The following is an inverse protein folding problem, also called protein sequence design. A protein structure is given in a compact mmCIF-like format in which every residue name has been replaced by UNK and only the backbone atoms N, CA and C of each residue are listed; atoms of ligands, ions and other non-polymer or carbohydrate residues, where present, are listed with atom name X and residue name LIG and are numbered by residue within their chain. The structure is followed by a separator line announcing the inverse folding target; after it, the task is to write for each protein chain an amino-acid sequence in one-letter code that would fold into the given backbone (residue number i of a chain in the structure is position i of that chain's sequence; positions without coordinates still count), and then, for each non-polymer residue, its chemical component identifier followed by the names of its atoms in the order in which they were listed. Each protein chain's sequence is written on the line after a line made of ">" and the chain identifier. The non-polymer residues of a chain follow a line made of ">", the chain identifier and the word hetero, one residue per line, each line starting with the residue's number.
data_IF_508543545390
#
_entry.id   IF_508543545390
#
_cell.length_a   1.000
_cell.length_b   1.000
_cell.length_c   1.000
_cell.angle_alpha   90.00
_cell.angle_beta   90.00
_cell.angle_gamma   90.00
#
_symmetry.space_group_name_H-M   'P 1'
#
loop_
_entity.id
_entity.type
_entity.pdbx_description
1 polymer ?
2 polymer ?
3 polymer ?
4 non-polymer ?
5 non-polymer ?
#
loop_
_entity_poly.entity_id
_entity_poly.type
_entity_poly.pdbx_seq_one_letter_code
_entity_poly.pdbx_strand_id
2 'polydeoxyribonucleotide' '(DC)(DT)(DC)(DA)(DT)(DT)(DG)(DA)(DG)(DC)(DA)(DA)(DA)(DT)(DG)(DA)(DG)(DC)(DA)(DA)(DG)' ?
3 'polydeoxyribonucleotide' '(DC)(DT)(DT)(DG)(DC)(DT)(DC)(DA)(DT)(DT)(DT)(DG)(DC)(DT)(DC)(DA)(DA)(DT)(DG)(DA)(DG)' ?
#
# COMPACT_ATOMS: atom_id res chain seq x y z
N UNK A 5 9.63 -1.43 -6.79
CA UNK A 5 10.38 -0.51 -7.63
C UNK A 5 9.57 -0.10 -8.85
N UNK A 6 8.85 -1.06 -9.43
CA UNK A 6 8.04 -0.84 -10.62
C UNK A 6 6.58 -0.64 -10.24
N UNK A 7 5.99 0.46 -10.71
CA UNK A 7 4.59 0.73 -10.51
C UNK A 7 3.92 1.00 -11.85
N UNK A 8 2.59 1.06 -11.83
CA UNK A 8 1.81 1.43 -12.99
C UNK A 8 1.72 2.94 -13.07
N UNK A 9 1.45 3.43 -14.27
CA UNK A 9 1.15 4.84 -14.43
C UNK A 9 -0.16 5.17 -13.72
N UNK A 10 -0.40 6.46 -13.51
CA UNK A 10 -1.61 6.88 -12.80
C UNK A 10 -2.86 6.37 -13.52
N UNK A 11 -2.91 6.54 -14.84
CA UNK A 11 -4.10 6.15 -15.59
C UNK A 11 -4.30 4.64 -15.54
N UNK A 12 -3.22 3.88 -15.76
CA UNK A 12 -3.31 2.43 -15.72
C UNK A 12 -3.75 1.96 -14.34
N UNK A 13 -3.20 2.56 -13.29
CA UNK A 13 -3.56 2.16 -11.94
C UNK A 13 -5.03 2.43 -11.66
N UNK A 14 -5.51 3.64 -11.95
CA UNK A 14 -6.90 3.95 -11.64
C UNK A 14 -7.84 3.10 -12.46
N UNK A 15 -7.49 2.81 -13.72
CA UNK A 15 -8.33 1.95 -14.56
C UNK A 15 -8.41 0.55 -13.99
N UNK A 16 -7.26 -0.08 -13.74
CA UNK A 16 -7.26 -1.42 -13.18
C UNK A 16 -7.93 -1.45 -11.81
N UNK A 17 -7.81 -0.38 -11.03
CA UNK A 17 -8.41 -0.36 -9.71
C UNK A 17 -9.94 -0.28 -9.80
N UNK A 18 -10.47 0.51 -10.73
CA UNK A 18 -11.90 0.51 -10.94
C UNK A 18 -12.41 -0.87 -11.35
N UNK A 19 -11.72 -1.49 -12.32
CA UNK A 19 -12.12 -2.82 -12.73
C UNK A 19 -12.08 -3.80 -11.57
N UNK A 20 -11.03 -3.74 -10.76
CA UNK A 20 -10.87 -4.71 -9.68
C UNK A 20 -11.85 -4.45 -8.54
N UNK A 21 -12.25 -3.20 -8.31
CA UNK A 21 -13.29 -2.94 -7.33
C UNK A 21 -14.62 -3.54 -7.78
N UNK A 22 -14.98 -3.32 -9.04
CA UNK A 22 -16.19 -3.94 -9.56
C UNK A 22 -16.11 -5.46 -9.46
N UNK A 23 -14.96 -6.02 -9.86
CA UNK A 23 -14.80 -7.47 -9.85
C UNK A 23 -14.85 -8.04 -8.44
N UNK A 24 -14.27 -7.33 -7.47
CA UNK A 24 -14.31 -7.80 -6.09
C UNK A 24 -15.71 -7.77 -5.53
N UNK A 25 -16.46 -6.70 -5.82
CA UNK A 25 -17.86 -6.68 -5.41
C UNK A 25 -18.62 -7.85 -6.02
N UNK A 26 -18.36 -8.13 -7.30
CA UNK A 26 -19.04 -9.23 -7.96
C UNK A 26 -18.68 -10.57 -7.34
N UNK A 27 -17.40 -10.77 -7.01
CA UNK A 27 -16.96 -12.04 -6.45
C UNK A 27 -17.53 -12.25 -5.05
N UNK A 28 -17.56 -11.19 -4.24
CA UNK A 28 -18.01 -11.33 -2.86
C UNK A 28 -19.48 -11.73 -2.78
N UNK A 29 -20.28 -11.44 -3.81
CA UNK A 29 -21.69 -11.83 -3.81
C UNK A 29 -21.89 -13.31 -4.09
N UNK A 30 -20.83 -14.03 -4.46
CA UNK A 30 -20.92 -15.44 -4.72
C UNK A 30 -21.35 -15.80 -6.13
N UNK A 31 -21.10 -14.95 -7.10
CA UNK A 31 -21.45 -15.21 -8.49
C UNK A 31 -20.35 -15.87 -9.30
N UNK A 32 -19.20 -16.17 -8.70
CA UNK A 32 -18.12 -16.80 -9.45
C UNK A 32 -18.24 -18.31 -9.33
N UNK A 33 -18.15 -19.01 -10.46
CA UNK A 33 -18.21 -20.46 -10.42
C UNK A 33 -17.01 -21.00 -9.67
N UNK A 34 -17.27 -21.89 -8.71
CA UNK A 34 -16.20 -22.39 -7.85
C UNK A 34 -15.11 -23.06 -8.67
N UNK A 35 -15.45 -23.62 -9.83
CA UNK A 35 -14.47 -24.32 -10.64
C UNK A 35 -13.44 -23.40 -11.26
N UNK A 36 -13.71 -22.09 -11.30
CA UNK A 36 -12.84 -21.15 -11.98
C UNK A 36 -11.62 -20.77 -11.16
N UNK A 37 -11.64 -21.00 -9.85
CA UNK A 37 -10.50 -20.69 -9.00
C UNK A 37 -10.67 -21.38 -7.65
N UNK A 38 -9.76 -22.29 -7.33
CA UNK A 38 -9.80 -22.95 -6.04
C UNK A 38 -9.48 -21.96 -4.91
N UNK A 39 -8.56 -21.03 -5.17
CA UNK A 39 -8.20 -20.04 -4.16
C UNK A 39 -9.41 -19.19 -3.79
N UNK A 40 -10.11 -18.66 -4.81
CA UNK A 40 -11.25 -17.80 -4.54
C UNK A 40 -12.39 -18.59 -3.92
N UNK A 41 -12.56 -19.85 -4.33
CA UNK A 41 -13.60 -20.69 -3.75
C UNK A 41 -13.34 -20.93 -2.26
N UNK A 42 -12.10 -21.31 -1.93
CA UNK A 42 -11.75 -21.51 -0.52
C UNK A 42 -11.89 -20.22 0.28
N UNK A 43 -11.56 -19.08 -0.34
CA UNK A 43 -11.73 -17.80 0.34
C UNK A 43 -13.20 -17.51 0.61
N UNK A 44 -14.07 -17.89 -0.32
CA UNK A 44 -15.50 -17.63 -0.18
C UNK A 44 -16.20 -18.54 0.81
N UNK A 45 -15.59 -19.69 1.15
CA UNK A 45 -16.23 -20.62 2.08
C UNK A 45 -16.52 -19.97 3.43
N UNK A 46 -15.71 -18.98 3.81
CA UNK A 46 -15.85 -18.31 5.11
C UNK A 46 -16.60 -17.01 4.98
N UNK A 47 -17.70 -17.01 4.22
CA UNK A 47 -18.53 -15.83 4.00
C UNK A 47 -19.98 -16.19 4.27
N UNK A 48 -20.69 -15.27 4.93
CA UNK A 48 -22.08 -15.50 5.31
C UNK A 48 -22.98 -15.58 4.08
N UNK A 49 -23.98 -16.47 4.09
CA UNK A 49 -24.85 -16.60 2.91
C UNK A 49 -25.64 -15.35 2.59
N UNK A 50 -26.17 -14.67 3.60
CA UNK A 50 -26.93 -13.48 3.32
C UNK A 50 -26.05 -12.26 3.50
N UNK A 51 -25.73 -11.61 2.38
CA UNK A 51 -24.78 -10.51 2.36
C UNK A 51 -25.53 -9.27 1.92
N UNK A 52 -25.03 -8.12 2.36
CA UNK A 52 -25.58 -6.83 1.98
C UNK A 52 -24.61 -6.23 0.97
N UNK A 53 -24.99 -6.28 -0.32
CA UNK A 53 -24.15 -5.77 -1.39
C UNK A 53 -24.65 -4.40 -1.81
N UNK A 54 -23.97 -3.38 -1.29
CA UNK A 54 -24.21 -1.99 -1.64
C UNK A 54 -23.13 -1.44 -2.56
N UNK A 55 -22.17 -2.26 -2.97
CA UNK A 55 -21.13 -1.83 -3.88
C UNK A 55 -21.49 -2.14 -5.32
N UNK A 56 -21.08 -1.29 -6.26
CA UNK A 56 -21.30 -1.61 -7.68
C UNK A 56 -20.51 -2.84 -8.07
N UNK A 57 -21.15 -3.71 -8.83
CA UNK A 57 -20.51 -4.91 -9.34
C UNK A 57 -20.73 -4.96 -10.85
N UNK A 58 -19.75 -5.53 -11.55
CA UNK A 58 -19.80 -5.62 -12.99
C UNK A 58 -20.84 -6.66 -13.41
N UNK A 59 -20.97 -6.85 -14.72
CA UNK A 59 -21.82 -7.92 -15.21
C UNK A 59 -21.12 -9.27 -15.00
N UNK A 60 -21.78 -10.35 -15.43
CA UNK A 60 -21.22 -11.67 -15.20
C UNK A 60 -20.09 -11.99 -16.17
N UNK A 61 -20.17 -11.50 -17.41
CA UNK A 61 -19.12 -11.78 -18.38
C UNK A 61 -17.80 -11.13 -17.98
N UNK A 62 -17.83 -9.82 -17.68
CA UNK A 62 -16.64 -9.13 -17.23
C UNK A 62 -16.10 -9.75 -15.95
N UNK A 63 -16.99 -10.11 -15.03
CA UNK A 63 -16.55 -10.77 -13.81
C UNK A 63 -15.79 -12.06 -14.10
N UNK A 64 -16.34 -12.89 -14.99
CA UNK A 64 -15.68 -14.14 -15.33
C UNK A 64 -14.31 -13.90 -15.97
N UNK A 65 -14.24 -12.92 -16.89
CA UNK A 65 -12.97 -12.65 -17.57
C UNK A 65 -11.92 -12.16 -16.57
N UNK A 66 -12.29 -11.20 -15.74
CA UNK A 66 -11.36 -10.66 -14.75
C UNK A 66 -10.92 -11.75 -13.78
N UNK A 67 -11.86 -12.64 -13.41
CA UNK A 67 -11.50 -13.74 -12.51
C UNK A 67 -10.49 -14.66 -13.17
N UNK A 68 -10.70 -14.99 -14.45
CA UNK A 68 -9.72 -15.82 -15.15
C UNK A 68 -8.34 -15.17 -15.11
N UNK A 69 -8.29 -13.88 -15.42
CA UNK A 69 -7.00 -13.19 -15.46
C UNK A 69 -6.33 -13.21 -14.08
N UNK A 70 -7.09 -12.82 -13.05
CA UNK A 70 -6.54 -12.73 -11.70
C UNK A 70 -6.07 -14.09 -11.22
N UNK A 71 -6.83 -15.15 -11.51
CA UNK A 71 -6.44 -16.47 -11.06
C UNK A 71 -5.20 -16.95 -11.82
N UNK A 72 -5.13 -16.66 -13.11
CA UNK A 72 -3.96 -17.08 -13.87
C UNK A 72 -2.71 -16.35 -13.40
N UNK A 73 -2.86 -15.13 -12.89
CA UNK A 73 -1.67 -14.37 -12.50
C UNK A 73 -1.26 -14.60 -11.04
N UNK A 74 -2.22 -14.83 -10.14
CA UNK A 74 -1.95 -14.79 -8.70
C UNK A 74 -1.93 -16.17 -8.04
N UNK A 75 -2.23 -17.24 -8.77
CA UNK A 75 -2.28 -18.56 -8.13
C UNK A 75 -0.90 -19.00 -7.62
N UNK A 76 0.17 -18.37 -8.08
CA UNK A 76 1.51 -18.76 -7.64
C UNK A 76 1.79 -18.19 -6.27
N UNK A 77 1.40 -16.93 -6.04
CA UNK A 77 1.66 -16.23 -4.77
C UNK A 77 0.33 -16.19 -4.01
N UNK A 78 0.10 -17.23 -3.21
CA UNK A 78 -1.18 -17.33 -2.51
C UNK A 78 -1.36 -16.24 -1.45
N UNK A 79 -0.26 -15.77 -0.85
CA UNK A 79 -0.37 -14.68 0.12
C UNK A 79 -0.87 -13.40 -0.53
N UNK A 80 -0.26 -13.03 -1.66
CA UNK A 80 -0.68 -11.83 -2.36
C UNK A 80 -2.10 -11.99 -2.89
N UNK A 81 -2.46 -13.19 -3.32
CA UNK A 81 -3.83 -13.45 -3.76
C UNK A 81 -4.81 -13.21 -2.62
N UNK A 82 -4.49 -13.73 -1.42
CA UNK A 82 -5.37 -13.53 -0.29
C UNK A 82 -5.49 -12.06 0.11
N UNK A 83 -4.37 -11.34 0.08
CA UNK A 83 -4.43 -9.91 0.39
C UNK A 83 -5.31 -9.20 -0.63
N UNK A 84 -5.12 -9.50 -1.92
CA UNK A 84 -5.93 -8.88 -2.97
C UNK A 84 -7.41 -9.15 -2.74
N UNK A 85 -7.75 -10.39 -2.38
CA UNK A 85 -9.14 -10.74 -2.12
C UNK A 85 -9.69 -10.00 -0.91
N UNK A 86 -8.92 -9.93 0.18
CA UNK A 86 -9.37 -9.21 1.36
C UNK A 86 -9.63 -7.74 1.04
N UNK A 87 -8.78 -7.15 0.18
CA UNK A 87 -8.95 -5.74 -0.13
C UNK A 87 -10.13 -5.50 -1.06
N UNK A 88 -10.15 -6.16 -2.22
CA UNK A 88 -11.17 -5.87 -3.22
C UNK A 88 -12.45 -6.66 -3.02
N UNK A 89 -12.35 -7.95 -2.64
CA UNK A 89 -13.55 -8.77 -2.50
C UNK A 89 -14.25 -8.52 -1.17
N UNK A 90 -13.53 -8.67 -0.06
CA UNK A 90 -14.14 -8.48 1.26
C UNK A 90 -14.30 -7.02 1.63
N UNK A 91 -13.49 -6.12 1.04
CA UNK A 91 -13.62 -4.71 1.31
C UNK A 91 -12.82 -4.19 2.48
N UNK A 92 -11.96 -5.01 3.09
CA UNK A 92 -11.15 -4.54 4.20
C UNK A 92 -10.22 -3.42 3.73
N UNK A 93 -9.84 -2.57 4.66
CA UNK A 93 -8.95 -1.46 4.34
C UNK A 93 -7.50 -1.94 4.39
N UNK A 94 -6.64 -1.20 3.70
CA UNK A 94 -5.21 -1.53 3.77
C UNK A 94 -4.73 -1.49 5.21
N UNK A 95 -5.20 -0.53 6.00
CA UNK A 95 -4.77 -0.44 7.39
C UNK A 95 -5.18 -1.69 8.17
N UNK A 96 -6.40 -2.18 7.96
CA UNK A 96 -6.85 -3.37 8.67
C UNK A 96 -6.06 -4.60 8.26
N UNK A 97 -5.76 -4.73 6.97
CA UNK A 97 -4.96 -5.86 6.51
C UNK A 97 -3.57 -5.80 7.12
N UNK A 98 -2.96 -4.61 7.12
CA UNK A 98 -1.64 -4.46 7.72
C UNK A 98 -1.68 -4.76 9.21
N UNK A 99 -2.77 -4.39 9.89
CA UNK A 99 -2.90 -4.69 11.31
C UNK A 99 -2.95 -6.20 11.56
N UNK A 100 -3.81 -6.91 10.83
CA UNK A 100 -3.84 -8.36 10.95
C UNK A 100 -2.49 -8.97 10.65
N UNK A 101 -1.79 -8.46 9.64
CA UNK A 101 -0.49 -9.04 9.29
C UNK A 101 0.62 -8.64 10.26
N UNK A 102 0.43 -7.56 11.02
CA UNK A 102 1.35 -7.24 12.11
C UNK A 102 1.09 -8.13 13.34
N UNK A 103 -0.17 -8.44 13.61
CA UNK A 103 -0.48 -9.30 14.74
C UNK A 103 0.11 -10.69 14.58
N UNK A 104 -0.05 -11.27 13.39
CA UNK A 104 0.45 -12.62 13.13
C UNK A 104 1.68 -12.48 12.25
N UNK A 105 2.75 -11.95 12.81
CA UNK A 105 3.99 -11.71 12.07
C UNK A 105 5.13 -12.42 12.78
N UNK A 106 5.77 -13.34 12.07
CA UNK A 106 6.90 -14.07 12.62
C UNK A 106 8.12 -13.16 12.71
N UNK A 107 8.93 -13.30 13.77
CA UNK A 107 10.14 -12.48 13.86
C UNK A 107 11.00 -12.66 12.61
N UNK A 108 11.52 -11.54 12.11
CA UNK A 108 12.30 -11.54 10.89
C UNK A 108 13.52 -10.64 11.09
N UNK A 109 14.50 -10.79 10.20
CA UNK A 109 15.73 -10.01 10.28
C UNK A 109 15.43 -8.60 9.80
N UNK A 110 15.19 -7.69 10.74
CA UNK A 110 14.95 -6.30 10.40
C UNK A 110 16.28 -5.60 10.16
N UNK A 111 16.35 -4.79 9.11
CA UNK A 111 17.60 -4.25 8.64
C UNK A 111 17.70 -2.76 8.95
N UNK A 112 18.91 -2.23 8.78
CA UNK A 112 19.13 -0.80 8.87
C UNK A 112 18.72 -0.30 10.25
N UNK A 113 17.58 0.38 10.34
CA UNK A 113 17.11 0.88 11.64
C UNK A 113 17.02 -0.25 12.65
N UNK A 114 16.58 -1.43 12.22
CA UNK A 114 16.50 -2.58 13.08
C UNK A 114 17.82 -3.22 13.43
N UNK A 115 18.92 -2.66 12.95
CA UNK A 115 20.24 -3.22 13.22
C UNK A 115 20.38 -4.68 12.85
N UNK A 116 19.77 -5.09 11.74
CA UNK A 116 19.89 -6.46 11.28
C UNK A 116 19.52 -7.47 12.34
N UNK A 117 18.66 -7.07 13.27
CA UNK A 117 18.26 -7.91 14.38
C UNK A 117 16.95 -8.62 14.08
N UNK A 118 16.80 -9.83 14.62
CA UNK A 118 15.54 -10.58 14.49
C UNK A 118 14.53 -10.01 15.48
N UNK A 119 13.41 -9.53 14.95
CA UNK A 119 12.32 -9.03 15.78
C UNK A 119 11.09 -8.89 14.91
N UNK A 120 9.94 -8.76 15.55
CA UNK A 120 8.69 -8.64 14.80
C UNK A 120 8.64 -7.31 14.08
N UNK A 121 8.24 -7.28 12.81
CA UNK A 121 8.19 -6.00 12.09
C UNK A 121 7.14 -5.07 12.66
N UNK A 122 7.47 -3.78 12.69
CA UNK A 122 6.56 -2.77 13.21
C UNK A 122 5.33 -2.66 12.32
N UNK A 123 4.31 -1.98 12.84
CA UNK A 123 3.09 -1.78 12.06
C UNK A 123 3.37 -0.96 10.81
N UNK A 124 4.30 0.00 10.87
CA UNK A 124 4.63 0.79 9.70
C UNK A 124 5.21 -0.10 8.60
N UNK A 125 6.08 -1.02 8.97
CA UNK A 125 6.64 -1.94 7.99
C UNK A 125 5.55 -2.82 7.39
N UNK A 126 4.58 -3.26 8.20
CA UNK A 126 3.49 -4.07 7.65
C UNK A 126 2.63 -3.27 6.70
N UNK A 127 2.34 -2.01 7.04
CA UNK A 127 1.62 -1.15 6.12
C UNK A 127 2.36 -1.01 4.80
N UNK A 128 3.67 -0.74 4.86
CA UNK A 128 4.44 -0.59 3.64
C UNK A 128 4.43 -1.87 2.81
N UNK A 129 4.59 -3.01 3.48
CA UNK A 129 4.61 -4.29 2.75
C UNK A 129 3.27 -4.57 2.10
N UNK A 130 2.16 -4.27 2.77
CA UNK A 130 0.84 -4.49 2.17
C UNK A 130 0.68 -3.60 0.94
N UNK A 131 1.06 -2.32 1.06
CA UNK A 131 1.00 -1.43 -0.09
C UNK A 131 1.84 -1.99 -1.24
N UNK A 132 3.04 -2.49 -0.93
CA UNK A 132 3.92 -3.02 -1.96
C UNK A 132 3.32 -4.23 -2.64
N UNK A 133 2.74 -5.14 -1.85
CA UNK A 133 2.14 -6.34 -2.41
C UNK A 133 1.00 -5.97 -3.33
N UNK A 134 0.14 -5.05 -2.91
CA UNK A 134 -0.98 -4.66 -3.77
C UNK A 134 -0.49 -4.01 -5.06
N UNK A 135 0.48 -3.09 -4.96
CA UNK A 135 0.98 -2.43 -6.15
C UNK A 135 1.63 -3.41 -7.11
N UNK A 136 2.39 -4.38 -6.59
CA UNK A 136 3.03 -5.37 -7.46
C UNK A 136 1.98 -6.28 -8.10
N UNK A 137 0.96 -6.68 -7.34
CA UNK A 137 -0.10 -7.48 -7.92
C UNK A 137 -0.78 -6.74 -9.07
N UNK A 138 -1.10 -5.47 -8.85
CA UNK A 138 -1.73 -4.70 -9.92
C UNK A 138 -0.79 -4.54 -11.11
N UNK A 139 0.50 -4.32 -10.84
CA UNK A 139 1.47 -4.16 -11.92
C UNK A 139 1.56 -5.41 -12.78
N UNK A 140 1.49 -6.58 -12.17
CA UNK A 140 1.52 -7.82 -12.95
C UNK A 140 0.19 -8.12 -13.62
N UNK A 141 -0.92 -7.72 -13.01
CA UNK A 141 -2.22 -8.06 -13.57
C UNK A 141 -2.56 -7.17 -14.76
N UNK A 142 -2.15 -5.90 -14.74
CA UNK A 142 -2.55 -4.95 -15.76
C UNK A 142 -2.40 -5.48 -17.18
N UNK A 143 -1.19 -5.85 -17.62
CA UNK A 143 -1.03 -6.24 -19.03
C UNK A 143 -1.87 -7.44 -19.43
N UNK A 144 -2.01 -8.44 -18.56
CA UNK A 144 -2.79 -9.62 -18.89
C UNK A 144 -4.26 -9.24 -19.10
N UNK A 145 -4.80 -8.44 -18.19
CA UNK A 145 -6.21 -8.04 -18.30
C UNK A 145 -6.42 -7.16 -19.53
N UNK A 146 -5.49 -6.25 -19.80
CA UNK A 146 -5.59 -5.41 -20.99
C UNK A 146 -5.62 -6.26 -22.26
N UNK A 147 -4.69 -7.20 -22.37
CA UNK A 147 -4.65 -8.07 -23.54
C UNK A 147 -5.91 -8.92 -23.63
N UNK A 148 -6.45 -9.36 -22.48
CA UNK A 148 -7.67 -10.16 -22.51
C UNK A 148 -8.84 -9.34 -23.05
N UNK A 149 -9.00 -8.11 -22.57
CA UNK A 149 -10.07 -7.27 -23.08
C UNK A 149 -9.89 -7.00 -24.57
N UNK A 150 -8.65 -6.75 -25.01
CA UNK A 150 -8.41 -6.48 -26.43
C UNK A 150 -8.73 -7.70 -27.28
N UNK A 151 -8.36 -8.90 -26.82
CA UNK A 151 -8.62 -10.10 -27.59
C UNK A 151 -10.10 -10.43 -27.61
N UNK A 152 -10.83 -10.10 -26.53
CA UNK A 152 -12.27 -10.28 -26.55
C UNK A 152 -12.91 -9.32 -27.55
N UNK A 153 -12.44 -8.07 -27.58
CA UNK A 153 -12.98 -7.09 -28.52
C UNK A 153 -12.69 -7.49 -29.96
N UNK A 154 -11.52 -8.08 -30.21
CA UNK A 154 -11.16 -8.47 -31.57
C UNK A 154 -11.95 -9.71 -32.01
N UNK A 155 -11.82 -10.82 -31.28
CA UNK A 155 -12.40 -12.07 -31.74
C UNK A 155 -13.91 -11.96 -31.90
N UNK A 156 -14.57 -11.31 -30.94
CA UNK A 156 -16.02 -11.15 -30.99
C UNK A 156 -16.43 -10.26 -32.16
N UNK B 7 36.77 -14.63 9.66
CA UNK B 7 35.50 -14.36 10.31
C UNK B 7 34.63 -15.61 10.38
N UNK B 8 33.51 -15.50 11.09
CA UNK B 8 32.57 -16.60 11.20
C UNK B 8 31.67 -16.67 9.98
N UNK B 9 31.15 -17.86 9.71
CA UNK B 9 30.16 -18.02 8.66
C UNK B 9 28.86 -17.33 9.07
N UNK B 10 27.98 -17.14 8.08
CA UNK B 10 26.70 -16.49 8.36
C UNK B 10 25.92 -17.25 9.43
N UNK B 11 25.83 -18.57 9.30
CA UNK B 11 25.02 -19.36 10.23
C UNK B 11 25.65 -19.40 11.63
N UNK B 12 26.97 -19.56 11.71
CA UNK B 12 27.63 -19.49 13.01
C UNK B 12 27.36 -18.16 13.68
N UNK B 13 27.44 -17.08 12.90
CA UNK B 13 27.21 -15.75 13.46
C UNK B 13 25.76 -15.63 13.95
N UNK B 14 24.80 -16.14 13.17
CA UNK B 14 23.41 -16.06 13.58
C UNK B 14 23.19 -16.81 14.89
N UNK B 15 23.75 -18.00 15.00
CA UNK B 15 23.62 -18.78 16.23
C UNK B 15 24.19 -18.02 17.43
N UNK B 16 25.44 -17.59 17.31
CA UNK B 16 26.09 -16.88 18.40
C UNK B 16 25.36 -15.58 18.73
N UNK B 17 24.81 -14.91 17.72
CA UNK B 17 24.15 -13.63 17.96
C UNK B 17 22.83 -13.84 18.69
N UNK B 18 22.10 -14.89 18.34
CA UNK B 18 20.90 -15.22 19.09
C UNK B 18 21.21 -15.55 20.54
N UNK B 19 22.24 -16.37 20.76
CA UNK B 19 22.62 -16.69 22.12
C UNK B 19 22.99 -15.44 22.91
N UNK B 20 23.77 -14.54 22.29
CA UNK B 20 24.21 -13.35 23.00
C UNK B 20 23.05 -12.39 23.23
N UNK B 21 22.09 -12.34 22.32
CA UNK B 21 20.91 -11.50 22.54
C UNK B 21 20.11 -11.99 23.74
N UNK B 22 19.85 -13.30 23.80
CA UNK B 22 19.17 -13.85 24.97
C UNK B 22 19.97 -13.59 26.24
N UNK B 23 21.28 -13.78 26.19
CA UNK B 23 22.11 -13.60 27.38
C UNK B 23 22.11 -12.13 27.81
N UNK B 24 22.13 -11.20 26.87
CA UNK B 24 22.10 -9.80 27.22
C UNK B 24 20.79 -9.39 27.85
N UNK B 25 19.67 -9.92 27.32
CA UNK B 25 18.39 -9.69 27.99
C UNK B 25 18.39 -10.26 29.39
N UNK B 26 18.96 -11.46 29.56
CA UNK B 26 19.01 -12.08 30.88
C UNK B 26 19.86 -11.25 31.85
N UNK B 27 21.00 -10.75 31.38
CA UNK B 27 21.88 -9.96 32.24
C UNK B 27 21.24 -8.63 32.60
N UNK B 28 20.60 -7.99 31.63
CA UNK B 28 20.00 -6.69 31.88
C UNK B 28 18.90 -6.79 32.94
N UNK B 29 18.30 -7.96 33.10
CA UNK B 29 17.28 -8.18 34.12
C UNK B 29 17.89 -8.34 35.51
N UNK B 30 19.21 -8.48 35.61
CA UNK B 30 19.86 -8.53 36.90
C UNK B 30 19.87 -9.88 37.58
N UNK B 31 19.82 -10.97 36.82
CA UNK B 31 19.86 -12.29 37.42
C UNK B 31 21.27 -12.84 37.58
N UNK B 32 22.28 -12.05 37.21
CA UNK B 32 23.68 -12.49 37.32
C UNK B 32 24.27 -12.05 38.65
N UNK B 33 24.91 -12.99 39.34
CA UNK B 33 25.60 -12.70 40.59
C UNK B 33 26.83 -11.84 40.34
N UNK B 34 27.02 -10.82 41.18
CA UNK B 34 28.15 -9.92 41.00
C UNK B 34 29.49 -10.63 41.07
N UNK B 35 29.56 -11.75 41.81
CA UNK B 35 30.83 -12.45 41.95
C UNK B 35 31.27 -13.12 40.64
N UNK B 36 30.35 -13.29 39.69
CA UNK B 36 30.66 -13.97 38.45
C UNK B 36 31.42 -13.10 37.46
N UNK B 37 31.32 -11.78 37.59
CA UNK B 37 32.03 -10.88 36.68
C UNK B 37 32.02 -9.45 37.22
N UNK B 38 33.20 -8.90 37.48
CA UNK B 38 33.28 -7.54 37.98
C UNK B 38 32.91 -6.51 36.91
N UNK B 39 33.30 -6.76 35.66
CA UNK B 39 32.98 -5.84 34.58
C UNK B 39 31.47 -5.74 34.38
N UNK B 40 30.80 -6.89 34.37
CA UNK B 40 29.35 -6.89 34.19
C UNK B 40 28.66 -6.23 35.38
N UNK B 41 29.21 -6.40 36.59
CA UNK B 41 28.65 -5.74 37.76
C UNK B 41 28.80 -4.22 37.65
N UNK B 42 29.98 -3.76 37.25
CA UNK B 42 30.18 -2.33 37.04
C UNK B 42 29.23 -1.79 35.97
N UNK B 43 28.99 -2.58 34.92
CA UNK B 43 28.06 -2.15 33.90
C UNK B 43 26.64 -2.06 34.43
N UNK B 44 26.25 -3.02 35.27
CA UNK B 44 24.90 -3.02 35.81
C UNK B 44 24.70 -1.94 36.86
N UNK B 45 25.77 -1.44 37.45
CA UNK B 45 25.63 -0.34 38.40
C UNK B 45 25.05 0.90 37.74
N UNK B 46 25.32 1.12 36.45
CA UNK B 46 24.90 2.33 35.74
C UNK B 46 23.72 2.10 34.82
N UNK B 47 22.68 1.38 35.24
CA UNK B 47 21.48 1.19 34.43
C UNK B 47 20.27 1.46 35.31
N UNK B 48 19.23 2.00 34.71
CA UNK B 48 18.09 2.45 35.49
C UNK B 48 17.53 1.23 36.24
N UNK B 49 17.41 1.28 37.58
CA UNK B 49 16.95 0.09 38.33
C UNK B 49 15.52 -0.33 38.03
N UNK B 50 14.53 0.55 38.21
CA UNK B 50 13.17 0.15 37.95
C UNK B 50 12.94 0.21 36.46
N UNK B 51 12.76 -0.94 35.81
CA UNK B 51 12.72 -1.00 34.36
C UNK B 51 11.85 -2.18 33.96
N UNK B 52 11.27 -2.07 32.77
CA UNK B 52 10.52 -3.18 32.19
C UNK B 52 11.42 -3.78 31.11
N UNK B 53 11.23 -5.07 30.86
CA UNK B 53 12.12 -5.78 29.95
C UNK B 53 11.49 -5.97 28.57
N UNK B 54 10.47 -6.82 28.50
CA UNK B 54 9.77 -7.08 27.24
C UNK B 54 10.68 -7.70 26.19
N UNK B 55 11.75 -8.39 26.60
CA UNK B 55 12.59 -9.10 25.65
C UNK B 55 12.80 -10.53 26.13
N UNK B 56 12.91 -11.48 25.20
CA UNK B 56 13.15 -12.88 25.60
C UNK B 56 14.54 -13.07 26.20
N UNK B 57 14.60 -13.86 27.26
CA UNK B 57 15.86 -14.16 27.95
C UNK B 57 15.97 -15.65 28.24
N UNK B 58 17.21 -16.13 28.34
CA UNK B 58 17.46 -17.53 28.62
C UNK B 58 17.15 -17.85 30.08
N UNK B 59 17.32 -19.12 30.44
CA UNK B 59 17.20 -19.56 31.83
C UNK B 59 18.47 -19.22 32.59
N UNK B 60 18.53 -19.62 33.86
CA UNK B 60 19.66 -19.27 34.71
C UNK B 60 20.90 -20.11 34.42
N UNK B 61 20.72 -21.39 34.09
CA UNK B 61 21.87 -22.25 33.80
C UNK B 61 22.59 -21.75 32.55
N UNK B 62 21.86 -21.60 31.45
CA UNK B 62 22.45 -21.08 30.22
C UNK B 62 23.01 -19.68 30.44
N UNK B 63 22.29 -18.85 31.20
CA UNK B 63 22.79 -17.51 31.48
C UNK B 63 24.14 -17.53 32.17
N UNK B 64 24.27 -18.34 33.22
CA UNK B 64 25.55 -18.42 33.93
C UNK B 64 26.63 -18.99 33.04
N UNK B 65 26.30 -19.99 32.21
CA UNK B 65 27.31 -20.57 31.33
C UNK B 65 27.83 -19.52 30.35
N UNK B 66 26.91 -18.79 29.71
CA UNK B 66 27.31 -17.75 28.77
C UNK B 66 28.08 -16.65 29.49
N UNK B 67 27.69 -16.32 30.72
CA UNK B 67 28.39 -15.28 31.48
C UNK B 67 29.83 -15.70 31.75
N UNK B 68 30.02 -16.94 32.20
CA UNK B 68 31.37 -17.45 32.42
C UNK B 68 32.20 -17.41 31.15
N UNK B 69 31.61 -17.85 30.03
CA UNK B 69 32.34 -17.86 28.77
C UNK B 69 32.77 -16.45 28.37
N UNK B 70 31.79 -15.53 28.35
CA UNK B 70 32.08 -14.17 27.89
C UNK B 70 33.08 -13.50 28.82
N UNK B 71 32.99 -13.76 30.12
CA UNK B 71 33.93 -13.16 31.05
C UNK B 71 35.34 -13.71 30.86
N UNK B 72 35.46 -15.02 30.64
CA UNK B 72 36.78 -15.60 30.42
C UNK B 72 37.38 -15.12 29.10
N UNK B 73 36.55 -14.76 28.14
CA UNK B 73 37.07 -14.36 26.83
C UNK B 73 37.35 -12.85 26.77
N UNK B 74 36.57 -12.05 27.47
CA UNK B 74 36.57 -10.59 27.32
C UNK B 74 37.17 -9.85 28.52
N UNK B 75 37.65 -10.57 29.54
CA UNK B 75 38.21 -9.89 30.70
C UNK B 75 39.43 -9.05 30.37
N UNK B 76 40.05 -9.28 29.21
CA UNK B 76 41.28 -8.59 28.86
C UNK B 76 41.01 -7.20 28.30
N UNK B 77 40.04 -7.09 27.40
CA UNK B 77 39.73 -5.82 26.72
C UNK B 77 38.44 -5.23 27.31
N UNK B 78 38.59 -4.40 28.35
CA UNK B 78 37.42 -3.84 29.02
C UNK B 78 36.61 -2.92 28.12
N UNK B 79 37.28 -2.25 27.17
CA UNK B 79 36.56 -1.40 26.22
C UNK B 79 35.64 -2.24 25.34
N UNK B 80 36.18 -3.32 24.77
CA UNK B 80 35.38 -4.20 23.94
C UNK B 80 34.29 -4.87 24.76
N UNK B 81 34.58 -5.22 26.01
CA UNK B 81 33.57 -5.80 26.88
C UNK B 81 32.42 -4.83 27.08
N UNK B 82 32.74 -3.56 27.32
CA UNK B 82 31.69 -2.57 27.47
C UNK B 82 30.88 -2.41 26.21
N UNK B 83 31.55 -2.43 25.06
CA UNK B 83 30.82 -2.33 23.79
C UNK B 83 29.88 -3.52 23.63
N UNK B 84 30.37 -4.73 23.93
CA UNK B 84 29.53 -5.91 23.82
C UNK B 84 28.30 -5.81 24.72
N UNK B 85 28.50 -5.34 25.96
CA UNK B 85 27.37 -5.21 26.86
C UNK B 85 26.40 -4.13 26.38
N UNK B 86 26.91 -3.00 25.91
CA UNK B 86 26.05 -1.95 25.38
C UNK B 86 25.24 -2.45 24.21
N UNK B 87 25.82 -3.33 23.39
CA UNK B 87 25.12 -3.81 22.20
C UNK B 87 24.05 -4.83 22.59
N UNK B 88 24.45 -5.89 23.29
CA UNK B 88 23.54 -6.99 23.55
C UNK B 88 22.71 -6.80 24.82
N UNK B 89 23.32 -6.33 25.90
CA UNK B 89 22.60 -6.21 27.16
C UNK B 89 21.72 -4.96 27.16
N UNK B 90 22.32 -3.79 26.89
CA UNK B 90 21.56 -2.55 26.86
C UNK B 90 20.79 -2.36 25.56
N UNK B 91 21.21 -3.01 24.48
CA UNK B 91 20.50 -2.92 23.22
C UNK B 91 20.90 -1.79 22.31
N UNK B 92 21.94 -1.04 22.65
CA UNK B 92 22.38 0.06 21.79
C UNK B 92 22.84 -0.46 20.44
N UNK B 93 22.75 0.41 19.43
CA UNK B 93 23.17 0.08 18.08
C UNK B 93 24.64 0.42 17.88
N UNK B 94 25.24 -0.18 16.85
CA UNK B 94 26.62 0.14 16.54
C UNK B 94 26.77 1.63 16.27
N UNK B 95 25.83 2.22 15.54
CA UNK B 95 25.92 3.65 15.22
C UNK B 95 25.88 4.49 16.49
N UNK B 96 25.02 4.11 17.44
CA UNK B 96 24.93 4.87 18.69
C UNK B 96 26.22 4.74 19.50
N UNK B 97 26.81 3.55 19.54
CA UNK B 97 28.07 3.36 20.25
C UNK B 97 29.18 4.18 19.60
N UNK B 98 29.26 4.14 18.27
CA UNK B 98 30.27 4.93 17.56
C UNK B 98 30.07 6.41 17.79
N UNK B 99 28.81 6.86 17.83
CA UNK B 99 28.55 8.28 18.07
C UNK B 99 28.93 8.67 19.49
N UNK B 100 28.64 7.82 20.47
CA UNK B 100 28.99 8.13 21.85
C UNK B 100 30.51 8.18 22.03
N UNK B 101 31.24 7.29 21.33
CA UNK B 101 32.69 7.32 21.42
C UNK B 101 33.32 8.41 20.57
N UNK B 102 32.61 8.89 19.55
CA UNK B 102 33.07 10.05 18.80
C UNK B 102 32.86 11.33 19.59
N UNK B 103 31.74 11.41 20.33
CA UNK B 103 31.48 12.56 21.18
C UNK B 103 32.55 12.68 22.25
N UNK B 104 32.91 11.56 22.88
CA UNK B 104 33.90 11.54 23.94
C UNK B 104 35.19 10.93 23.38
N UNK B 105 35.83 11.62 22.45
CA UNK B 105 37.06 11.14 21.84
C UNK B 105 38.13 12.20 21.98
N UNK B 106 39.19 11.87 22.69
CA UNK B 106 40.31 12.79 22.85
C UNK B 106 41.04 12.90 21.51
N UNK B 107 41.61 14.06 21.22
CA UNK B 107 42.38 14.21 19.98
C UNK B 107 43.44 13.12 19.88
N UNK B 108 43.59 12.55 18.69
CA UNK B 108 44.56 11.50 18.44
C UNK B 108 45.32 11.84 17.17
N UNK B 109 46.49 11.22 17.02
CA UNK B 109 47.36 11.51 15.88
C UNK B 109 46.85 10.72 14.67
N UNK B 110 46.00 11.37 13.87
CA UNK B 110 45.54 10.81 12.62
C UNK B 110 46.54 11.08 11.50
N UNK B 111 46.86 10.04 10.70
CA UNK B 111 47.92 10.15 9.69
C UNK B 111 47.55 9.37 8.42
N UNK B 112 46.52 9.85 7.72
CA UNK B 112 46.18 9.41 6.38
C UNK B 112 45.50 10.58 5.66
N UNK B 113 44.23 10.80 5.95
CA UNK B 113 43.57 12.07 5.63
C UNK B 113 43.72 12.96 6.85
N UNK B 114 44.39 14.10 6.67
CA UNK B 114 44.87 14.88 7.79
C UNK B 114 46.37 14.77 7.88
N UNK B 115 47.06 15.91 7.87
CA UNK B 115 48.52 15.91 7.83
C UNK B 115 49.16 15.62 9.17
N UNK B 116 48.92 14.43 9.71
CA UNK B 116 49.53 14.07 10.98
C UNK B 116 49.24 15.02 12.09
N UNK B 117 48.08 15.68 12.06
CA UNK B 117 47.72 16.66 13.05
C UNK B 117 46.89 16.00 14.14
N UNK B 118 47.06 16.48 15.37
CA UNK B 118 46.31 15.90 16.48
C UNK B 118 44.87 16.41 16.36
N UNK B 119 43.92 15.49 16.24
CA UNK B 119 42.52 15.88 16.11
C UNK B 119 41.63 14.70 16.45
N UNK B 120 40.36 15.00 16.66
CA UNK B 120 39.39 13.96 16.99
C UNK B 120 39.14 13.06 15.79
N UNK B 121 39.07 11.74 16.00
CA UNK B 121 38.85 10.83 14.86
C UNK B 121 37.45 11.00 14.31
N UNK B 122 37.33 10.88 12.99
CA UNK B 122 36.03 11.07 12.37
C UNK B 122 35.05 10.00 12.85
N UNK B 123 33.77 10.27 12.65
CA UNK B 123 32.73 9.30 13.00
C UNK B 123 32.85 8.05 12.15
N UNK B 124 33.30 8.18 10.90
CA UNK B 124 33.45 7.01 10.04
C UNK B 124 34.46 6.03 10.63
N UNK B 125 35.59 6.55 11.11
CA UNK B 125 36.60 5.67 11.72
C UNK B 125 36.06 5.04 12.99
N UNK B 126 35.26 5.77 13.76
CA UNK B 126 34.68 5.20 14.98
C UNK B 126 33.71 4.07 14.64
N UNK B 127 32.90 4.27 13.60
CA UNK B 127 32.01 3.20 13.14
C UNK B 127 32.81 1.97 12.73
N UNK B 128 33.88 2.17 11.95
CA UNK B 128 34.69 1.03 11.51
C UNK B 128 35.31 0.31 12.70
N UNK B 129 35.82 1.06 13.67
CA UNK B 129 36.44 0.46 14.84
C UNK B 129 35.42 -0.34 15.64
N UNK B 130 34.20 0.18 15.78
CA UNK B 130 33.15 -0.55 16.50
C UNK B 130 32.82 -1.83 15.77
N UNK B 131 32.66 -1.76 14.46
CA UNK B 131 32.38 -2.95 13.68
C UNK B 131 33.50 -3.96 13.86
N UNK B 132 34.75 -3.46 13.80
CA UNK B 132 35.90 -4.37 13.93
C UNK B 132 35.96 -5.00 15.31
N UNK B 133 35.66 -4.24 16.36
CA UNK B 133 35.68 -4.78 17.72
C UNK B 133 34.59 -5.84 17.93
N UNK B 134 33.38 -5.58 17.46
CA UNK B 134 32.31 -6.56 17.63
C UNK B 134 32.61 -7.85 16.88
N UNK B 135 33.09 -7.75 15.63
CA UNK B 135 33.40 -8.96 14.88
C UNK B 135 34.47 -9.77 15.57
N UNK B 136 35.52 -9.11 16.08
CA UNK B 136 36.59 -9.83 16.76
C UNK B 136 36.11 -10.47 18.06
N UNK B 137 35.28 -9.76 18.82
CA UNK B 137 34.74 -10.33 20.05
C UNK B 137 33.94 -11.59 19.75
N UNK B 138 33.06 -11.54 18.74
CA UNK B 138 32.27 -12.72 18.42
C UNK B 138 33.16 -13.85 17.89
N UNK B 139 34.15 -13.52 17.07
CA UNK B 139 35.04 -14.56 16.56
C UNK B 139 35.78 -15.25 17.69
N UNK B 140 36.19 -14.49 18.71
CA UNK B 140 36.88 -15.10 19.85
C UNK B 140 35.94 -15.87 20.75
N UNK B 141 34.68 -15.45 20.83
CA UNK B 141 33.74 -16.09 21.74
C UNK B 141 33.18 -17.39 21.18
N UNK B 142 32.96 -17.47 19.87
CA UNK B 142 32.22 -18.59 19.29
C UNK B 142 32.75 -19.93 19.78
N UNK B 143 34.03 -20.26 19.55
CA UNK B 143 34.51 -21.61 19.91
C UNK B 143 34.40 -21.92 21.39
N UNK B 144 34.70 -20.94 22.25
CA UNK B 144 34.62 -21.18 23.69
C UNK B 144 33.20 -21.55 24.08
N UNK B 145 32.22 -20.81 23.57
CA UNK B 145 30.83 -21.09 23.92
C UNK B 145 30.39 -22.43 23.36
N UNK B 146 30.81 -22.75 22.14
CA UNK B 146 30.45 -24.04 21.56
C UNK B 146 30.99 -25.18 22.43
N UNK B 147 32.27 -25.10 22.80
CA UNK B 147 32.87 -26.14 23.64
C UNK B 147 32.18 -26.21 25.00
N UNK B 148 31.79 -25.06 25.55
CA UNK B 148 31.12 -25.06 26.85
C UNK B 148 29.78 -25.77 26.77
N UNK B 149 28.98 -25.44 25.76
CA UNK B 149 27.68 -26.10 25.60
C UNK B 149 27.87 -27.61 25.40
N UNK B 150 28.87 -28.01 24.62
CA UNK B 150 29.08 -29.42 24.37
C UNK B 150 29.52 -30.16 25.63
N UNK B 151 30.46 -29.58 26.39
CA UNK B 151 30.99 -30.22 27.57
C UNK B 151 30.04 -30.21 28.76
N UNK B 152 29.06 -29.30 28.79
CA UNK B 152 28.11 -29.30 29.90
C UNK B 152 27.37 -30.63 30.00
N UNK B 153 26.97 -31.21 28.88
CA UNK B 153 26.26 -32.49 28.91
C UNK B 153 27.15 -33.60 29.48
N UNK C 6 -24.20 27.36 -4.74
CA UNK C 6 -25.00 26.16 -4.53
C UNK C 6 -24.44 24.98 -5.31
N UNK C 7 -23.60 24.19 -4.64
CA UNK C 7 -22.96 23.03 -5.26
C UNK C 7 -22.97 21.88 -4.27
N UNK C 8 -22.55 20.70 -4.75
CA UNK C 8 -22.46 19.51 -3.91
C UNK C 8 -21.16 19.50 -3.12
N UNK C 9 -21.19 18.81 -1.99
CA UNK C 9 -19.99 18.59 -1.20
C UNK C 9 -19.02 17.69 -1.95
N UNK C 10 -17.78 17.64 -1.45
CA UNK C 10 -16.74 16.85 -2.11
C UNK C 10 -17.14 15.38 -2.21
N UNK C 11 -17.62 14.81 -1.10
CA UNK C 11 -17.96 13.39 -1.08
C UNK C 11 -19.14 13.09 -2.00
N UNK C 12 -20.19 13.91 -1.95
CA UNK C 12 -21.32 13.74 -2.84
C UNK C 12 -20.88 13.83 -4.29
N UNK C 13 -20.03 14.79 -4.61
CA UNK C 13 -19.58 14.96 -5.99
C UNK C 13 -18.79 13.74 -6.45
N UNK C 14 -17.86 13.25 -5.62
CA UNK C 14 -17.05 12.11 -6.01
C UNK C 14 -17.91 10.85 -6.17
N UNK C 15 -18.87 10.65 -5.27
CA UNK C 15 -19.79 9.51 -5.39
C UNK C 15 -20.57 9.56 -6.70
N UNK C 16 -21.23 10.70 -6.94
CA UNK C 16 -22.03 10.82 -8.16
C UNK C 16 -21.15 10.71 -9.40
N UNK C 17 -19.90 11.20 -9.32
CA UNK C 17 -19.02 11.14 -10.48
C UNK C 17 -18.57 9.71 -10.77
N UNK C 18 -18.28 8.93 -9.73
CA UNK C 18 -17.98 7.53 -9.96
C UNK C 18 -19.15 6.82 -10.61
N UNK C 19 -20.35 7.04 -10.08
CA UNK C 19 -21.53 6.42 -10.68
C UNK C 19 -21.70 6.85 -12.13
N UNK C 20 -21.48 8.12 -12.43
CA UNK C 20 -21.67 8.60 -13.78
C UNK C 20 -20.59 8.08 -14.72
N UNK C 21 -19.37 7.88 -14.23
CA UNK C 21 -18.33 7.26 -15.07
C UNK C 21 -18.71 5.83 -15.42
N UNK C 22 -19.18 5.06 -14.42
CA UNK C 22 -19.64 3.71 -14.71
C UNK C 22 -20.79 3.72 -15.71
N UNK C 23 -21.75 4.64 -15.53
CA UNK C 23 -22.91 4.71 -16.42
C UNK C 23 -22.49 5.11 -17.83
N UNK C 24 -21.54 6.04 -17.96
CA UNK C 24 -21.08 6.41 -19.28
C UNK C 24 -20.37 5.28 -19.97
N UNK C 25 -19.54 4.55 -19.23
CA UNK C 25 -18.91 3.35 -19.81
C UNK C 25 -19.96 2.37 -20.29
N UNK C 26 -21.01 2.17 -19.49
CA UNK C 26 -22.07 1.23 -19.88
C UNK C 26 -22.78 1.71 -21.13
N UNK C 27 -23.04 3.01 -21.23
CA UNK C 27 -23.73 3.56 -22.39
C UNK C 27 -22.87 3.42 -23.64
N UNK C 28 -21.56 3.67 -23.51
CA UNK C 28 -20.68 3.63 -24.68
C UNK C 28 -20.63 2.26 -25.34
N UNK C 29 -20.95 1.20 -24.60
CA UNK C 29 -20.94 -0.14 -25.19
C UNK C 29 -22.15 -0.45 -26.04
N UNK C 30 -23.20 0.36 -25.98
CA UNK C 30 -24.36 0.13 -26.82
C UNK C 30 -25.32 -0.91 -26.29
N UNK C 31 -25.33 -1.12 -24.97
CA UNK C 31 -26.21 -2.10 -24.35
C UNK C 31 -27.57 -1.51 -23.97
N UNK C 32 -27.78 -0.22 -24.23
CA UNK C 32 -29.03 0.45 -23.89
C UNK C 32 -30.01 0.40 -25.05
N UNK C 33 -31.27 0.10 -24.73
CA UNK C 33 -32.32 0.08 -25.72
C UNK C 33 -32.58 1.48 -26.27
N UNK C 34 -32.69 1.58 -27.60
CA UNK C 34 -32.88 2.88 -28.24
C UNK C 34 -34.18 3.54 -27.75
N UNK C 35 -35.16 2.75 -27.33
CA UNK C 35 -36.45 3.29 -26.92
C UNK C 35 -36.40 4.00 -25.56
N UNK C 36 -35.35 3.78 -24.76
CA UNK C 36 -35.32 4.31 -23.41
C UNK C 36 -34.94 5.78 -23.36
N UNK C 37 -34.31 6.32 -24.40
CA UNK C 37 -33.92 7.72 -24.42
C UNK C 37 -33.54 8.15 -25.84
N UNK C 38 -34.25 9.16 -26.36
CA UNK C 38 -33.97 9.63 -27.71
C UNK C 38 -32.61 10.33 -27.79
N UNK C 39 -32.26 11.11 -26.77
CA UNK C 39 -30.99 11.81 -26.79
C UNK C 39 -29.83 10.82 -26.81
N UNK C 40 -29.91 9.80 -25.95
CA UNK C 40 -28.84 8.82 -25.85
C UNK C 40 -28.73 8.00 -27.14
N UNK C 41 -29.87 7.69 -27.76
CA UNK C 41 -29.85 6.96 -29.03
C UNK C 41 -29.19 7.80 -30.13
N UNK C 42 -29.58 9.07 -30.22
CA UNK C 42 -28.95 9.96 -31.20
C UNK C 42 -27.45 10.08 -30.92
N UNK C 43 -27.07 10.09 -29.65
CA UNK C 43 -25.65 10.17 -29.31
C UNK C 43 -24.90 8.92 -29.73
N UNK C 44 -25.50 7.75 -29.52
CA UNK C 44 -24.84 6.50 -29.90
C UNK C 44 -24.79 6.31 -31.41
N UNK C 45 -25.69 6.94 -32.15
CA UNK C 45 -25.62 6.85 -33.61
C UNK C 45 -24.31 7.43 -34.14
N UNK C 46 -23.73 8.39 -33.42
CA UNK C 46 -22.49 9.06 -33.82
C UNK C 46 -21.28 8.52 -33.06
N UNK C 47 -21.18 7.20 -32.94
CA UNK C 47 -20.08 6.55 -32.24
C UNK C 47 -19.54 5.48 -33.18
N UNK C 48 -18.23 5.38 -33.27
CA UNK C 48 -17.61 4.41 -34.16
C UNK C 48 -17.99 2.98 -33.72
N UNK C 49 -18.52 2.15 -34.60
CA UNK C 49 -18.80 0.75 -34.31
C UNK C 49 -17.52 -0.05 -34.04
N UNK C 50 -17.16 -0.13 -32.77
CA UNK C 50 -15.93 -0.74 -32.29
C UNK C 50 -15.60 0.04 -31.03
N UNK C 51 -14.73 -0.53 -30.18
CA UNK C 51 -14.47 0.15 -28.92
C UNK C 51 -13.06 0.70 -28.93
N UNK C 52 -12.88 1.81 -28.22
CA UNK C 52 -11.59 2.44 -28.00
C UNK C 52 -11.11 2.16 -26.57
N UNK C 53 -11.87 2.62 -25.59
CA UNK C 53 -11.54 2.44 -24.18
C UNK C 53 -12.47 1.38 -23.59
N UNK C 54 -11.91 0.46 -22.81
CA UNK C 54 -12.71 -0.54 -22.10
C UNK C 54 -12.84 -0.20 -20.62
N UNK C 55 -13.21 1.05 -20.38
CA UNK C 55 -13.39 1.57 -19.03
C UNK C 55 -14.33 0.68 -18.22
N UNK C 56 -14.15 0.61 -16.91
CA UNK C 56 -15.09 -0.16 -16.08
C UNK C 56 -16.50 0.40 -16.21
N UNK C 57 -17.47 -0.51 -16.31
CA UNK C 57 -18.88 -0.15 -16.43
C UNK C 57 -19.70 -0.96 -15.45
N UNK C 58 -20.84 -0.39 -15.04
CA UNK C 58 -21.74 -1.05 -14.13
C UNK C 58 -22.47 -2.19 -14.83
N UNK C 59 -23.30 -2.90 -14.08
CA UNK C 59 -24.14 -3.93 -14.67
C UNK C 59 -25.29 -3.29 -15.44
N UNK C 60 -26.19 -4.13 -15.96
CA UNK C 60 -27.29 -3.61 -16.78
C UNK C 60 -28.38 -2.98 -15.92
N UNK C 61 -28.63 -3.53 -14.72
CA UNK C 61 -29.66 -2.96 -13.85
C UNK C 61 -29.28 -1.56 -13.42
N UNK C 62 -28.10 -1.40 -12.82
CA UNK C 62 -27.65 -0.07 -12.39
C UNK C 62 -27.51 0.87 -13.59
N UNK C 63 -27.01 0.36 -14.71
CA UNK C 63 -26.88 1.19 -15.89
C UNK C 63 -28.22 1.75 -16.35
N UNK C 64 -29.23 0.89 -16.45
CA UNK C 64 -30.55 1.34 -16.89
C UNK C 64 -31.17 2.30 -15.87
N UNK C 65 -30.96 2.03 -14.57
CA UNK C 65 -31.49 2.93 -13.55
C UNK C 65 -30.87 4.32 -13.67
N UNK C 66 -29.54 4.37 -13.79
CA UNK C 66 -28.87 5.66 -13.93
C UNK C 66 -29.31 6.35 -15.21
N UNK C 67 -29.55 5.58 -16.27
CA UNK C 67 -30.01 6.15 -17.52
C UNK C 67 -31.39 6.78 -17.36
N UNK C 68 -32.30 6.09 -16.69
CA UNK C 68 -33.62 6.67 -16.41
C UNK C 68 -33.48 7.96 -15.60
N UNK C 69 -32.65 7.95 -14.57
CA UNK C 69 -32.47 9.14 -13.74
C UNK C 69 -31.96 10.31 -14.59
N UNK C 70 -30.89 10.07 -15.35
CA UNK C 70 -30.28 11.12 -16.14
C UNK C 70 -31.24 11.63 -17.20
N UNK C 71 -32.03 10.72 -17.79
CA UNK C 71 -32.98 11.13 -18.80
C UNK C 71 -34.08 11.99 -18.21
N UNK C 72 -34.58 11.62 -17.02
CA UNK C 72 -35.62 12.40 -16.37
C UNK C 72 -35.11 13.76 -15.92
N UNK C 73 -33.81 13.87 -15.60
CA UNK C 73 -33.29 15.13 -15.10
C UNK C 73 -32.76 16.05 -16.20
N UNK C 74 -32.25 15.49 -17.29
CA UNK C 74 -31.50 16.26 -18.28
C UNK C 74 -32.27 16.46 -19.59
N UNK C 75 -33.50 15.97 -19.68
CA UNK C 75 -34.30 16.13 -20.89
C UNK C 75 -34.61 17.59 -21.17
N UNK C 76 -34.35 18.47 -20.22
CA UNK C 76 -34.69 19.88 -20.36
C UNK C 76 -33.67 20.62 -21.21
N UNK C 77 -32.39 20.50 -20.83
CA UNK C 77 -31.31 21.23 -21.49
C UNK C 77 -30.54 20.23 -22.35
N UNK C 78 -30.93 20.13 -23.62
CA UNK C 78 -30.31 19.15 -24.50
C UNK C 78 -28.82 19.43 -24.67
N UNK C 79 -28.42 20.70 -24.59
CA UNK C 79 -27.00 21.03 -24.68
C UNK C 79 -26.23 20.46 -23.50
N UNK C 80 -26.75 20.65 -22.27
CA UNK C 80 -26.09 20.09 -21.10
C UNK C 80 -26.11 18.56 -21.14
N UNK C 81 -27.19 17.98 -21.67
CA UNK C 81 -27.25 16.52 -21.82
C UNK C 81 -26.15 16.04 -22.76
N UNK C 82 -25.99 16.71 -23.89
CA UNK C 82 -24.94 16.33 -24.81
C UNK C 82 -23.56 16.51 -24.22
N UNK C 83 -23.36 17.58 -23.44
CA UNK C 83 -22.08 17.78 -22.78
C UNK C 83 -21.80 16.64 -21.79
N UNK C 84 -22.81 16.29 -20.99
CA UNK C 84 -22.65 15.20 -20.03
C UNK C 84 -22.29 13.91 -20.75
N UNK C 85 -22.94 13.63 -21.88
CA UNK C 85 -22.65 12.42 -22.63
C UNK C 85 -21.23 12.46 -23.20
N UNK C 86 -20.84 13.59 -23.80
CA UNK C 86 -19.50 13.70 -24.36
C UNK C 86 -18.44 13.52 -23.29
N UNK C 87 -18.70 14.00 -22.08
CA UNK C 87 -17.73 13.87 -21.01
C UNK C 87 -17.66 12.44 -20.47
N UNK C 88 -18.81 11.90 -20.07
CA UNK C 88 -18.84 10.61 -19.41
C UNK C 88 -18.91 9.44 -20.39
N UNK C 89 -19.68 9.56 -21.46
CA UNK C 89 -19.84 8.45 -22.39
C UNK C 89 -18.68 8.40 -23.39
N UNK C 90 -18.44 9.50 -24.10
CA UNK C 90 -17.39 9.51 -25.12
C UNK C 90 -15.99 9.62 -24.50
N UNK C 91 -15.90 10.12 -23.27
CA UNK C 91 -14.62 10.22 -22.59
C UNK C 91 -13.85 11.48 -22.85
N UNK C 92 -14.41 12.43 -23.60
CA UNK C 92 -13.72 13.69 -23.86
C UNK C 92 -13.51 14.44 -22.55
N UNK C 93 -12.47 15.26 -22.53
CA UNK C 93 -12.14 16.08 -21.38
C UNK C 93 -12.88 17.41 -21.41
N UNK C 94 -12.95 18.07 -20.26
CA UNK C 94 -13.55 19.39 -20.18
C UNK C 94 -12.87 20.36 -21.13
N UNK C 95 -11.54 20.31 -21.21
CA UNK C 95 -10.80 21.20 -22.10
C UNK C 95 -11.18 20.95 -23.56
N UNK C 96 -11.33 19.68 -23.94
CA UNK C 96 -11.67 19.37 -25.33
C UNK C 96 -13.06 19.88 -25.69
N UNK C 97 -14.03 19.70 -24.79
CA UNK C 97 -15.38 20.19 -25.05
C UNK C 97 -15.39 21.71 -25.16
N UNK C 98 -14.68 22.38 -24.25
CA UNK C 98 -14.61 23.83 -24.30
C UNK C 98 -13.96 24.31 -25.59
N UNK C 99 -12.88 23.64 -26.02
CA UNK C 99 -12.22 24.01 -27.26
C UNK C 99 -13.15 23.84 -28.46
N UNK C 100 -13.89 22.73 -28.50
CA UNK C 100 -14.85 22.52 -29.57
C UNK C 100 -15.88 23.63 -29.60
N UNK C 101 -16.49 23.93 -28.45
CA UNK C 101 -17.51 24.98 -28.42
C UNK C 101 -16.93 26.36 -28.67
N UNK C 102 -15.61 26.54 -28.50
CA UNK C 102 -15.01 27.83 -28.83
C UNK C 102 -14.76 27.97 -30.32
N UNK C 103 -14.32 26.90 -30.98
CA UNK C 103 -14.10 26.97 -32.42
C UNK C 103 -15.41 27.26 -33.16
N UNK C 104 -16.49 26.56 -32.80
CA UNK C 104 -17.81 26.78 -33.39
C UNK C 104 -18.69 27.53 -32.39
N UNK C 105 -18.37 28.79 -32.14
CA UNK C 105 -19.17 29.66 -31.29
C UNK C 105 -19.41 30.96 -32.05
N UNK C 106 -20.67 31.26 -32.37
CA UNK C 106 -20.93 32.50 -33.09
C UNK C 106 -20.73 33.69 -32.14
N UNK C 107 -20.10 34.76 -32.61
CA UNK C 107 -19.89 35.94 -31.74
C UNK C 107 -21.16 36.53 -31.17
N UNK C 108 -21.11 36.85 -29.88
CA UNK C 108 -22.20 37.47 -29.13
C UNK C 108 -21.60 38.50 -28.17
N UNK C 109 -22.48 39.28 -27.55
CA UNK C 109 -22.09 40.41 -26.70
C UNK C 109 -21.57 39.94 -25.34
N UNK C 110 -20.24 39.88 -25.22
CA UNK C 110 -19.57 39.66 -23.95
C UNK C 110 -19.51 40.98 -23.19
N UNK C 111 -19.77 40.93 -21.90
CA UNK C 111 -19.96 42.14 -21.12
C UNK C 111 -18.72 42.41 -20.27
N UNK C 112 -18.78 43.49 -19.49
CA UNK C 112 -17.71 43.82 -18.55
C UNK C 112 -16.38 43.98 -19.27
N UNK C 113 -15.54 42.95 -19.23
CA UNK C 113 -14.20 43.05 -19.81
C UNK C 113 -14.25 43.40 -21.29
N UNK C 114 -15.20 42.82 -22.03
CA UNK C 114 -15.38 43.21 -23.41
C UNK C 114 -16.47 44.24 -23.54
N UNK C 115 -16.35 45.31 -22.76
CA UNK C 115 -17.38 46.33 -22.69
C UNK C 115 -18.76 45.70 -22.71
N UNK C 116 -19.47 45.92 -23.81
CA UNK C 116 -20.75 45.30 -24.06
C UNK C 116 -20.78 44.98 -25.54
N UNK C 117 -19.60 44.72 -26.09
CA UNK C 117 -19.40 44.57 -27.53
C UNK C 117 -19.51 43.11 -27.97
N UNK C 118 -20.00 42.94 -29.19
CA UNK C 118 -20.20 41.63 -29.79
C UNK C 118 -18.88 41.04 -30.29
N UNK C 119 -18.52 39.88 -29.76
CA UNK C 119 -17.36 39.12 -30.21
C UNK C 119 -17.49 37.72 -29.64
N UNK C 120 -16.70 36.79 -30.20
CA UNK C 120 -16.76 35.41 -29.75
C UNK C 120 -16.14 35.30 -28.35
N UNK C 121 -16.75 34.51 -27.46
CA UNK C 121 -16.18 34.37 -26.12
C UNK C 121 -14.83 33.67 -26.15
N UNK C 122 -13.92 34.14 -25.31
CA UNK C 122 -12.60 33.55 -25.24
C UNK C 122 -12.69 32.10 -24.77
N UNK C 123 -11.58 31.38 -24.92
CA UNK C 123 -11.55 29.99 -24.51
C UNK C 123 -11.77 29.84 -23.01
N UNK C 124 -11.34 30.83 -22.22
CA UNK C 124 -11.55 30.77 -20.78
C UNK C 124 -13.03 30.79 -20.43
N UNK C 125 -13.81 31.65 -21.11
CA UNK C 125 -15.23 31.71 -20.84
C UNK C 125 -15.91 30.40 -21.22
N UNK C 126 -15.45 29.76 -22.30
CA UNK C 126 -16.01 28.47 -22.69
C UNK C 126 -15.70 27.39 -21.66
N UNK C 127 -14.46 27.38 -21.16
CA UNK C 127 -14.11 26.44 -20.09
C UNK C 127 -15.01 26.65 -18.88
N UNK C 128 -15.22 27.91 -18.49
CA UNK C 128 -16.06 28.21 -17.33
C UNK C 128 -17.49 27.74 -17.57
N UNK C 129 -18.01 27.96 -18.78
CA UNK C 129 -19.37 27.51 -19.07
C UNK C 129 -19.49 26.00 -19.00
N UNK C 130 -18.50 25.28 -19.53
CA UNK C 130 -18.53 23.83 -19.48
C UNK C 130 -18.48 23.34 -18.03
N UNK C 131 -17.57 23.90 -17.24
CA UNK C 131 -17.46 23.51 -15.84
C UNK C 131 -18.78 23.74 -15.09
N UNK C 132 -19.37 24.93 -15.24
CA UNK C 132 -20.62 25.21 -14.54
C UNK C 132 -21.77 24.33 -15.03
N UNK C 133 -21.86 24.08 -16.34
CA UNK C 133 -22.90 23.20 -16.86
C UNK C 133 -22.77 21.82 -16.22
N UNK C 134 -21.56 21.29 -16.18
CA UNK C 134 -21.35 19.97 -15.59
C UNK C 134 -21.68 19.97 -14.10
N UNK C 135 -21.22 21.00 -13.38
CA UNK C 135 -21.49 21.09 -11.95
C UNK C 135 -22.98 21.18 -11.67
N UNK C 136 -23.70 21.97 -12.46
CA UNK C 136 -25.14 22.11 -12.26
C UNK C 136 -25.87 20.82 -12.60
N UNK C 137 -25.44 20.14 -13.67
CA UNK C 137 -26.03 18.86 -14.01
C UNK C 137 -25.87 17.87 -12.87
N UNK C 138 -24.67 17.80 -12.31
CA UNK C 138 -24.43 16.87 -11.21
C UNK C 138 -25.24 17.25 -9.97
N UNK C 139 -25.32 18.55 -9.66
CA UNK C 139 -26.09 19.01 -8.51
C UNK C 139 -27.57 18.67 -8.68
N UNK C 140 -28.07 18.74 -9.90
CA UNK C 140 -29.47 18.40 -10.15
C UNK C 140 -29.70 16.89 -10.15
N UNK C 141 -28.71 16.12 -10.57
CA UNK C 141 -28.90 14.67 -10.68
C UNK C 141 -28.75 13.98 -9.33
N UNK C 142 -27.88 14.51 -8.45
CA UNK C 142 -27.54 13.82 -7.21
C UNK C 142 -28.76 13.35 -6.43
N UNK C 143 -29.65 14.25 -6.00
CA UNK C 143 -30.76 13.80 -5.15
C UNK C 143 -31.65 12.78 -5.83
N UNK C 144 -31.90 12.93 -7.13
CA UNK C 144 -32.75 12.00 -7.84
C UNK C 144 -32.13 10.60 -7.82
N UNK C 145 -30.83 10.51 -8.09
CA UNK C 145 -30.16 9.21 -8.12
C UNK C 145 -30.11 8.59 -6.73
N UNK C 146 -29.83 9.40 -5.72
CA UNK C 146 -29.80 8.89 -4.35
C UNK C 146 -31.17 8.34 -3.96
N UNK C 147 -32.22 9.10 -4.23
CA UNK C 147 -33.57 8.63 -3.93
C UNK C 147 -33.90 7.37 -4.71
N UNK C 148 -33.43 7.28 -5.95
CA UNK C 148 -33.68 6.09 -6.75
C UNK C 148 -33.05 4.86 -6.11
N UNK C 149 -31.79 4.97 -5.70
CA UNK C 149 -31.12 3.86 -5.05
C UNK C 149 -31.82 3.49 -3.74
N UNK C 150 -32.22 4.50 -2.96
CA UNK C 150 -32.87 4.21 -1.68
C UNK C 150 -34.21 3.52 -1.90
N UNK C 151 -34.99 3.97 -2.89
CA UNK C 151 -36.31 3.38 -3.14
C UNK C 151 -36.18 2.00 -3.76
N UNK C 152 -35.13 1.75 -4.53
CA UNK C 152 -34.90 0.40 -5.03
C UNK C 152 -34.55 -0.54 -3.87
N UNK C 153 -33.76 -0.04 -2.91
CA UNK C 153 -33.42 -0.86 -1.75
C UNK C 153 -34.67 -1.13 -0.91
N UNK C 154 -35.54 -0.14 -0.75
CA UNK C 154 -36.74 -0.32 0.06
C UNK C 154 -37.72 -1.27 -0.61
N UNK C 155 -38.14 -0.95 -1.84
CA UNK C 155 -39.16 -1.75 -2.53
C UNK C 155 -38.74 -3.21 -2.59
N UNK C 156 -37.57 -3.48 -3.18
CA UNK C 156 -37.09 -4.84 -3.32
C UNK C 156 -36.68 -5.40 -1.97
X LIG H 1 20.89 -12.33 13.38
X LIG H 1 20.99 -13.30 14.43
X LIG H 1 22.27 -11.95 12.86
X LIG H 1 22.40 -12.34 11.49
X LIG H 1 20.29 -12.75 12.56
X LIG H 1 20.37 -11.44 13.74
X LIG H 1 20.11 -13.52 14.76
X LIG H 1 22.41 -10.87 12.96
X LIG H 1 23.04 -12.45 13.47
X LIG H 1 23.27 -12.07 11.17
X LIG I 1 4.38 -10.72 -3.18
X LIG I 1 4.54 -9.31 -3.36
X LIG I 1 4.85 -11.13 -1.79
X LIG I 1 4.05 -12.23 -1.33
X LIG I 1 3.34 -11.00 -3.33
X LIG I 1 4.97 -11.26 -3.94
X LIG I 1 4.20 -9.05 -4.23
X LIG I 1 5.90 -11.42 -1.83
X LIG I 1 4.75 -10.29 -1.10
X LIG I 1 4.35 -12.49 -0.44
X LIG J 1 26.98 -6.98 14.56
X LIG J 1 27.10 -8.09 15.47
X LIG J 1 28.00 -7.09 13.43
X LIG J 1 29.32 -6.83 13.93
X LIG J 1 27.14 -6.05 15.10
X LIG J 1 25.97 -6.96 14.13
X LIG J 1 26.43 -8.00 16.17
X LIG J 1 27.96 -8.08 13.00
X LIG J 1 27.76 -6.37 12.65
X LIG J 1 29.96 -6.89 13.20
X LIG K 1 19.87 -19.05 19.05
X LIG L 1 -19.70 4.99 -6.86
#
# INVERSE_FOLDING_TARGET
>A
SGIRELNLTKEQHEWLNGWLELWGAWVYSGRLEKRMSSVIAKFMESVEPGRVMTRPMCNDDDGMLISQVVDSVMYIDKKAFGILLSYYAHGSSKHAIASYYHRVARPRKMLCRGGGRIQKPSLATCRREVDEILNASLFMIYPVLDSAFKNRKRVEKIKHVA
>B
SGIRELNLTKEQHEWLNGWLELWGAWVYSGRLEKRMSSVIAKFMESVEPGRVMTRPMCNDDDGMLISQVVDSVMYIDKKAFGILLSYYAHGSSKHAIASYYHRVARPRKMLCRGGGRIQKPSLATCRREVDEILNASLFMIYPVLDSAFKNRKRVEKIKHVA
>C
SGIRELNLTKEQHEWLNGWLELWGAWVYSGRLEKRMSSVIAKFMESVEPGRVMTRPMCNDDDGMLISQVVDSVMYIDKKAFGILLSYYAHGSSKHAIASYYHRVARPRKMLCRGGGRIQKPSLATCRREVDEILNASLFMIYPVLDSAFKNRKRVEKIKHVA
>H hetero
1 EDO C1 O1 C2 O2 H11 H12 HO1 H21 H22 HO2
>I hetero
1 EDO C1 O1 C2 O2 H11 H12 HO1 H21 H22 HO2
>J hetero
1 EDO C1 O1 C2 O2 H11 H12 HO1 H21 H22 HO2
>K hetero
1 CL CL
>L hetero
1 CL CL
#
